data_IF_124206255564
#
_entry.id   IF_124206255564
#
_cell.length_a   1.000
_cell.length_b   1.000
_cell.length_c   1.000
_cell.angle_alpha   90.00
_cell.angle_beta   90.00
_cell.angle_gamma   90.00
#
_symmetry.space_group_name_H-M   'P 1'
#
loop_
_entity.id
_entity.type
_entity.pdbx_description
1 polymer ?
#
# COMPACT_ATOMS: atom_id res chain seq x y z
N UNK A 1 -13.23 0.78 2.55
CA UNK A 1 -12.69 2.22 2.43
C UNK A 1 -10.90 2.54 2.31
N UNK A 2 -10.41 3.09 1.95
CA UNK A 2 -9.27 3.16 1.83
C UNK A 2 -8.73 4.64 2.40
N UNK A 3 -8.25 4.68 3.47
CA UNK A 3 -7.30 5.91 4.50
C UNK A 3 -6.18 5.81 4.06
N UNK A 4 -5.51 7.15 3.76
CA UNK A 4 -3.97 7.25 3.69
C UNK A 4 -3.64 7.52 4.78
N UNK A 5 -3.06 6.99 5.13
CA UNK A 5 -1.23 7.23 6.29
C UNK A 5 -2.26 6.14 7.21
N UNK A 6 -3.33 5.70 7.52
CA UNK A 6 -4.00 4.24 8.03
C UNK A 6 -4.10 3.10 7.40
N UNK A 7 -4.21 2.89 6.61
CA UNK A 7 -4.30 1.36 5.77
C UNK A 7 -3.16 1.25 5.16
N UNK A 8 -2.27 0.13 4.95
CA UNK A 8 -1.02 -0.14 3.94
C UNK A 8 -2.37 -1.40 3.55
N UNK A 9 -1.93 -1.36 1.89
CA UNK A 9 -2.58 -2.32 1.24
C UNK A 9 -1.95 -3.66 0.75
N UNK A 10 -2.18 -4.53 0.24
CA UNK A 10 -2.04 -5.52 -0.37
C UNK A 10 -3.17 -5.80 -1.41
N UNK A 11 -2.29 -6.25 -3.09
CA UNK A 11 -3.01 -5.91 -4.22
C UNK A 11 -2.61 -7.67 -5.17
N UNK A 12 -3.57 -8.54 -5.15
CA UNK A 12 -3.62 -9.67 -5.55
C UNK A 12 -4.48 -9.28 -7.10
N UNK A 13 -3.36 -10.07 -8.28
CA UNK A 13 -4.41 -10.35 -9.45
C UNK A 13 -3.41 -11.38 -10.06
N UNK A 14 -4.38 -12.93 -10.34
CA UNK A 14 -2.94 -14.14 -10.80
C UNK A 14 -2.02 -14.08 -9.93
N UNK A 15 -0.97 -14.15 -10.77
CA UNK A 15 0.42 -14.38 -10.37
C UNK A 15 0.75 -12.83 -9.94
N UNK A 16 0.48 -11.71 -10.17
CA UNK A 16 0.84 -10.15 -9.96
C UNK A 16 0.67 -10.06 -8.58
N UNK A 17 1.29 -9.79 -7.48
CA UNK A 17 1.57 -8.95 -6.00
C UNK A 17 2.00 -7.55 -5.87
N UNK A 18 1.50 -6.80 -5.58
CA UNK A 18 2.38 -5.59 -4.58
C UNK A 18 1.51 -5.45 -3.06
N UNK A 19 2.59 -4.69 -2.03
CA UNK A 19 1.95 -4.45 -1.10
C UNK A 19 3.07 -2.89 -0.61
N UNK A 20 2.11 -2.19 -0.50
CA UNK A 20 2.70 -0.87 0.56
C UNK A 20 2.47 -0.67 2.00
N UNK A 21 3.05 -0.53 2.67
CA UNK A 21 2.97 -0.20 4.35
C UNK A 21 2.13 1.19 4.58
N UNK A 22 1.35 1.33 5.74
CA UNK A 22 0.49 2.65 5.51
C UNK A 22 1.30 4.19 5.58
N UNK A 23 2.55 3.93 6.28
CA UNK A 23 3.15 5.42 5.83
C UNK A 23 3.84 5.33 4.69
N UNK A 24 3.89 4.62 3.20
CA UNK A 24 4.28 4.88 1.92
C UNK A 24 3.57 6.00 1.13
N UNK A 25 2.11 6.04 1.42
CA UNK A 25 1.31 7.28 0.87
C UNK A 25 1.54 8.31 1.07
N UNK A 26 1.75 8.40 2.74
CA UNK A 26 2.05 9.53 3.00
C UNK A 26 3.66 10.18 3.11
N UNK A 27 4.90 9.39 3.02
CA UNK A 27 5.94 9.88 2.79
C UNK A 27 6.14 10.62 1.36
N UNK A 28 5.39 9.74 0.31
CA UNK A 28 5.48 10.22 -0.65
C UNK A 28 4.49 11.21 -1.28
N UNK A 29 3.53 12.01 -0.75
CA UNK A 29 2.46 12.86 -0.81
C UNK A 29 1.53 12.50 -1.69
N UNK A 30 1.33 11.34 -1.56
CA UNK A 30 0.06 10.80 -2.65
C UNK A 30 -1.25 10.32 -2.05
N UNK A 31 -2.12 11.16 -2.43
CA UNK A 31 -3.63 11.14 -2.32
C UNK A 31 -4.22 9.55 -2.04
N UNK A 32 -5.54 9.17 -2.21
CA UNK A 32 -6.01 7.78 -2.25
C UNK A 32 -5.75 7.00 -3.69
N UNK A 33 -6.12 7.75 -4.77
CA UNK A 33 -5.81 7.23 -5.75
C UNK A 33 -5.10 6.96 -6.83
N UNK A 34 -4.06 7.98 -5.82
CA UNK A 34 -2.31 8.11 -6.74
C UNK A 34 -2.42 6.47 -5.78
N UNK A 35 -2.31 6.48 -4.23
CA UNK A 35 -1.56 5.45 -3.61
C UNK A 35 -2.14 3.62 -4.59
N UNK A 36 -3.37 3.81 -4.50
CA UNK A 36 -3.76 2.40 -5.50
C UNK A 36 -3.64 2.38 -6.95
N UNK A 37 -3.18 3.65 -7.57
CA UNK A 37 -2.36 3.13 -9.11
C UNK A 37 -0.89 2.71 -8.86
N UNK A 38 -0.45 3.75 -7.59
CA UNK A 38 1.19 3.33 -7.59
C UNK A 38 1.39 1.82 -7.13
N UNK A 39 0.38 1.20 -6.50
CA UNK A 39 0.00 -0.18 -5.54
C UNK A 39 0.37 -0.91 -7.12
N UNK A 40 -0.94 -0.83 -7.99
CA UNK A 40 -1.29 -1.41 -9.29
C UNK A 40 0.37 -1.68 -10.13
N UNK A 41 1.22 -0.57 -9.95
CA UNK A 41 2.36 -0.20 -10.92
C UNK A 41 2.93 -1.51 -10.21
N UNK A 42 3.24 -1.22 -8.82
CA UNK A 42 4.27 -2.26 -7.84
C UNK A 42 4.11 -3.77 -7.84
N UNK A 43 2.41 -3.90 -8.50
CA UNK A 43 2.06 -5.46 -8.65
C UNK A 43 2.75 -5.93 -9.90
N UNK A 44 3.45 -4.89 -10.79
CA UNK A 44 3.50 -4.97 -12.54
C UNK A 44 2.16 -5.05 -13.43
N UNK A 45 1.11 -4.38 -12.80
CA UNK A 45 0.24 -4.21 -13.30
C UNK A 45 0.05 -2.41 -14.39
N UNK A 46 -1.29 -2.43 -14.79
CA UNK A 46 -1.67 -1.13 -15.24
C UNK A 46 -2.35 -0.10 -14.60
N UNK A 47 -2.38 0.92 -13.68
CA UNK A 47 -2.88 1.76 -13.44
C UNK A 47 -4.16 1.82 -13.59
N UNK A 48 -5.42 1.64 -12.56
CA UNK A 48 -6.42 1.54 -12.38
C UNK A 48 -6.90 -0.14 -12.03
N UNK A 49 -6.13 -1.36 -12.08
CA UNK A 49 -6.50 -2.66 -11.88
C UNK A 49 -6.80 -2.87 -10.62
N UNK A 50 -6.78 -2.05 -10.20
CA UNK A 50 -7.15 -2.48 -8.53
C UNK A 50 -9.27 -2.46 -8.82
N UNK A 51 -9.79 -1.90 -9.83
CA UNK A 51 -11.21 -2.18 -10.20
C UNK A 51 -11.08 -3.42 -11.03
N UNK A 52 -10.70 -4.42 -11.41
CA UNK A 52 -10.97 -5.49 -12.06
C UNK A 52 -11.68 -6.47 -11.06
N UNK A 53 -12.61 -6.81 -11.77
CA UNK A 53 -13.38 -8.23 -11.15
C UNK A 53 -12.40 -9.04 -10.75
N UNK A 54 -11.38 -9.39 -10.75
CA UNK A 54 -10.64 -10.61 -10.30
C UNK A 54 -9.32 -9.95 -9.65
N UNK A 55 -9.32 -8.53 -9.32
CA UNK A 55 -8.38 -7.91 -7.91
C UNK A 55 -8.99 -8.04 -6.92
N UNK A 56 -7.59 -8.68 -6.05
CA UNK A 56 -8.74 -8.52 -4.58
C UNK A 56 -7.28 -7.73 -4.01
N UNK A 57 -8.19 -6.65 -3.33
CA UNK A 57 -7.57 -5.71 -2.76
C UNK A 57 -8.02 -5.68 -1.23
N UNK A 58 -6.90 -5.92 -0.26
CA UNK A 58 -6.89 -6.23 1.24
C UNK A 58 -6.30 -5.15 1.65
N UNK A 59 -6.95 -4.61 3.05
CA UNK A 59 -5.91 -3.19 3.71
C UNK A 59 -6.06 -3.73 4.96
N UNK A 60 -4.58 -3.66 5.64
CA UNK A 60 -3.95 -3.56 6.78
C UNK A 60 -3.72 -2.38 7.46
N UNK A 61 -3.44 -2.63 9.02
CA UNK A 61 -3.22 -1.45 9.57
C UNK A 61 -1.78 -2.24 10.54
N UNK A 62 -0.76 -1.48 11.02
CA UNK A 62 0.71 -1.90 11.88
C UNK A 62 0.70 -0.58 12.70
N UNK A 63 1.74 -1.07 13.67
CA UNK A 63 2.23 -0.48 14.63
C UNK A 63 4.03 -1.15 14.45
N UNK A 64 5.02 0.38 14.26
CA UNK A 64 6.15 0.00 14.35
C UNK A 64 7.05 0.42 15.94
N UNK A 65 8.14 -0.20 16.15
CA UNK A 65 8.71 -0.06 17.42
C UNK A 65 9.83 0.50 16.73
N UNK A 66 10.47 1.71 17.32
CA UNK A 66 12.54 1.82 17.13
C UNK A 66 12.76 1.24 18.51
N UNK A 67 14.15 0.94 18.56
CA UNK A 67 15.19 0.99 19.55
C UNK A 67 15.67 2.01 19.81
N UNK A 68 16.21 2.17 20.85
CA UNK A 68 16.85 3.46 21.37
C UNK A 68 17.83 3.15 21.67
N UNK A 69 19.06 3.26 21.49
CA UNK A 69 20.46 2.80 21.79
C UNK A 69 20.55 4.13 22.91
N UNK A 70 20.55 3.54 24.01
CA UNK A 70 21.51 4.95 24.54
C UNK A 70 22.72 5.15 24.81
N UNK A 71 23.03 5.98 23.96
CA UNK A 71 24.44 6.76 24.30
C UNK A 71 24.82 6.87 25.59
N UNK A 72 26.11 5.50 25.89
CA UNK A 72 26.49 6.34 26.88
C UNK A 72 27.81 7.29 27.00
#
# INVERSE_FOLDING_TARGET
NVVVGKHGLLLSKGSCRGLFLPEVAVSRGWDRLTFLDELCRKADLPRGSWRDADAELQAFESESWEEIENAL
#
